data_IF_379423215559
#
_entry.id   IF_379423215559
#
_cell.length_a   1.000
_cell.length_b   1.000
_cell.length_c   1.000
_cell.angle_alpha   90.00
_cell.angle_beta   90.00
_cell.angle_gamma   90.00
#
_symmetry.space_group_name_H-M   'P 1'
#
loop_
_entity.id
_entity.type
_entity.pdbx_description
1 polymer ?
#
# COMPACT_ATOMS: atom_id res chain seq x y z
N UNK A 1 77.86 3.19 16.44
CA UNK A 1 76.59 2.10 16.59
C UNK A 1 75.13 2.62 15.82
N UNK A 2 74.77 2.59 14.61
CA UNK A 2 73.78 3.00 14.24
C UNK A 2 72.63 1.83 14.77
N UNK A 3 71.64 2.26 15.05
CA UNK A 3 70.21 1.87 15.20
C UNK A 3 69.32 2.24 14.27
N UNK A 4 69.03 1.91 13.48
CA UNK A 4 67.95 2.15 12.54
C UNK A 4 66.89 1.44 13.03
N UNK A 5 65.68 2.66 12.91
CA UNK A 5 64.70 2.53 13.38
C UNK A 5 63.14 1.83 12.49
N UNK A 6 62.58 0.82 12.57
CA UNK A 6 61.65 -0.05 10.94
C UNK A 6 60.60 0.72 11.13
N UNK A 7 60.22 1.50 9.71
CA UNK A 7 59.19 2.48 9.10
C UNK A 7 57.82 1.04 9.30
N UNK A 8 57.17 1.23 10.15
CA UNK A 8 55.57 0.60 10.12
C UNK A 8 54.74 1.47 8.47
N UNK A 9 54.47 0.27 7.70
CA UNK A 9 53.85 1.13 6.71
C UNK A 9 52.14 0.71 7.08
N UNK A 10 51.25 1.41 7.61
CA UNK A 10 49.99 1.08 7.94
C UNK A 10 49.15 1.48 6.63
N UNK A 11 49.19 -0.08 6.26
CA UNK A 11 48.11 -0.24 4.94
C UNK A 11 46.46 0.10 5.43
N UNK A 12 46.11 1.69 5.13
CA UNK A 12 44.67 1.49 5.46
C UNK A 12 44.13 1.07 4.13
N UNK A 13 42.98 -0.05 4.72
CA UNK A 13 42.34 -0.87 3.80
C UNK A 13 40.54 0.05 3.59
N UNK A 14 40.85 0.60 2.77
CA UNK A 14 39.49 1.29 2.76
C UNK A 14 38.78 0.29 1.86
N UNK A 15 37.59 -0.40 2.74
CA UNK A 15 36.77 -1.20 2.21
C UNK A 15 35.74 -0.22 1.59
N UNK A 16 35.48 -0.31 0.42
CA UNK A 16 34.44 0.31 -0.36
C UNK A 16 33.29 -0.10 -0.33
N UNK A 17 32.14 -0.45 0.63
CA UNK A 17 30.86 -0.54 0.45
C UNK A 17 30.41 -0.12 -0.62
N UNK A 18 30.07 -1.41 -1.49
CA UNK A 18 29.40 -0.76 -2.66
C UNK A 18 28.04 -1.17 -2.55
N UNK A 19 27.24 -0.03 -1.87
CA UNK A 19 25.82 -0.06 -2.09
C UNK A 19 25.57 -0.14 -3.37
N UNK A 20 24.61 -1.41 -3.31
CA UNK A 20 24.01 -1.44 -4.69
C UNK A 20 22.80 -0.39 -4.63
N UNK A 21 22.57 -0.03 -5.83
CA UNK A 21 22.06 0.66 -6.79
C UNK A 21 20.61 0.27 -6.07
N UNK A 22 20.20 1.10 -4.68
CA UNK A 22 18.63 1.25 -4.46
C UNK A 22 18.29 1.85 -5.81
N UNK A 23 17.18 1.00 -6.11
CA UNK A 23 16.27 1.62 -7.35
C UNK A 23 15.38 2.73 -7.02
N UNK A 24 15.61 3.56 -7.65
CA UNK A 24 14.94 4.96 -7.43
C UNK A 24 13.67 4.93 -7.38
N UNK A 25 12.79 5.39 -6.61
CA UNK A 25 11.41 5.36 -6.61
C UNK A 25 11.16 6.36 -8.71
N UNK A 26 10.40 5.72 -9.19
CA UNK A 26 9.42 6.38 -10.35
C UNK A 26 8.53 6.97 -10.31
N UNK A 27 8.30 8.33 -10.85
CA UNK A 27 6.72 9.02 -10.95
C UNK A 27 6.76 9.14 -12.43
N UNK A 28 5.25 8.83 -12.66
CA UNK A 28 4.96 9.61 -13.88
C UNK A 28 3.73 10.12 -13.49
N UNK A 29 3.87 11.71 -14.08
CA UNK A 29 3.17 12.42 -13.43
C UNK A 29 1.99 12.19 -14.48
N UNK A 30 0.94 13.59 -13.70
CA UNK A 30 -0.28 13.32 -14.66
C UNK A 30 0.10 14.15 -16.21
N UNK A 31 -0.60 13.79 -17.47
CA UNK A 31 -1.22 14.51 -18.79
C UNK A 31 -1.77 15.88 -18.46
N UNK A 32 -3.04 15.98 -17.42
CA UNK A 32 -3.99 16.77 -17.58
C UNK A 32 -3.59 17.54 -16.10
N UNK A 33 -4.10 18.71 -16.12
CA UNK A 33 -4.51 19.25 -14.85
C UNK A 33 -6.04 19.64 -14.43
N UNK A 34 -6.32 19.57 -13.10
CA UNK A 34 -7.07 19.04 -12.07
C UNK A 34 -7.67 19.66 -10.80
N UNK A 35 -8.31 19.88 -9.82
CA UNK A 35 -8.73 20.61 -8.99
C UNK A 35 -8.24 19.65 -7.72
N UNK A 36 -8.37 17.90 -8.40
CA UNK A 36 -7.80 16.80 -7.22
C UNK A 36 -7.23 16.16 -7.92
N UNK A 37 -6.43 15.29 -7.44
CA UNK A 37 -5.77 13.58 -8.44
C UNK A 37 -5.81 12.36 -7.59
N UNK A 38 -5.29 11.50 -8.49
CA UNK A 38 -5.21 10.46 -8.05
C UNK A 38 -4.27 9.78 -8.27
N UNK A 39 -3.70 8.34 -7.38
CA UNK A 39 -2.52 8.05 -7.18
C UNK A 39 -2.43 6.07 -7.00
N UNK A 40 -1.86 5.83 -8.66
CA UNK A 40 -1.79 4.38 -8.71
C UNK A 40 -0.27 4.11 -7.94
N UNK A 41 -0.42 3.43 -7.00
CA UNK A 41 0.88 2.88 -5.97
C UNK A 41 1.00 1.07 -6.61
N UNK A 42 1.93 0.95 -7.04
CA UNK A 42 2.61 -0.35 -7.25
C UNK A 42 3.98 -0.78 -6.84
N UNK A 43 4.39 -1.69 -6.88
CA UNK A 43 5.83 -2.35 -6.58
C UNK A 43 6.65 -2.22 -8.28
N UNK A 44 7.79 -2.21 -8.30
CA UNK A 44 8.50 -1.87 -9.83
C UNK A 44 8.16 -3.07 -10.67
N UNK A 45 8.30 -4.63 -10.10
CA UNK A 45 7.89 -5.50 -11.20
C UNK A 45 6.33 -5.56 -11.80
N UNK A 46 5.60 -5.08 -10.90
CA UNK A 46 4.04 -4.97 -11.80
C UNK A 46 3.76 -3.78 -12.54
N UNK A 47 4.45 -2.52 -11.74
CA UNK A 47 4.58 -1.87 -13.33
C UNK A 47 5.26 -2.06 -14.56
N UNK A 48 6.42 -2.87 -14.70
CA UNK A 48 6.49 -3.70 -15.79
C UNK A 48 6.14 -4.66 -16.02
N UNK A 49 5.77 -5.21 -15.88
CA UNK A 49 4.74 -6.45 -16.15
C UNK A 49 3.22 -6.29 -17.01
N UNK A 50 2.80 -4.98 -15.63
CA UNK A 50 1.32 -4.49 -16.29
C UNK A 50 1.67 -3.13 -17.19
N UNK A 51 2.12 -2.34 -17.58
CA UNK A 51 2.58 -1.55 -18.03
C UNK A 51 1.37 -1.30 -18.87
N UNK A 52 1.46 -1.60 -20.13
CA UNK A 52 -0.09 -1.18 -21.07
C UNK A 52 -0.96 -1.07 -20.56
N UNK A 53 -1.83 -1.87 -18.81
CA UNK A 53 -2.77 -1.92 -18.64
C UNK A 53 -2.67 -1.09 -17.68
N UNK A 54 -1.69 -0.46 -17.05
CA UNK A 54 -1.84 0.54 -16.09
C UNK A 54 -1.77 1.96 -16.78
N UNK A 55 -1.27 2.11 -17.84
CA UNK A 55 -1.18 3.47 -18.88
C UNK A 55 -2.44 3.51 -19.37
N UNK A 56 -3.11 2.39 -20.04
CA UNK A 56 -4.71 2.26 -20.27
C UNK A 56 -5.65 3.08 -19.11
N UNK A 57 -5.31 2.40 -17.97
CA UNK A 57 -6.29 2.81 -16.62
C UNK A 57 -6.22 4.37 -16.60
N UNK A 58 -4.67 4.86 -16.24
CA UNK A 58 -4.60 6.07 -16.50
C UNK A 58 -5.27 7.05 -16.95
N UNK A 59 -4.77 6.99 -18.39
CA UNK A 59 -5.50 7.46 -19.73
C UNK A 59 -7.03 7.36 -19.55
N UNK A 60 -7.88 6.64 -19.09
CA UNK A 60 -9.10 6.72 -19.19
C UNK A 60 -9.30 7.69 -17.70
N UNK A 61 -9.34 7.52 -16.90
CA UNK A 61 -9.19 8.48 -15.29
C UNK A 61 -9.13 9.65 -16.02
N UNK A 62 -7.83 9.61 -16.58
CA UNK A 62 -7.51 11.63 -17.15
C UNK A 62 -8.46 11.60 -18.39
N UNK A 63 -9.08 10.96 -19.27
CA UNK A 63 -10.33 11.38 -19.67
C UNK A 63 -11.49 11.82 -19.43
N UNK A 64 -11.57 11.33 -17.80
CA UNK A 64 -12.74 12.10 -17.27
C UNK A 64 -12.39 13.09 -16.04
N UNK A 65 -11.32 13.60 -16.63
CA UNK A 65 -10.65 14.82 -15.97
C UNK A 65 -9.83 14.55 -14.52
N UNK A 66 -9.73 13.85 -13.93
CA UNK A 66 -9.13 13.48 -12.95
C UNK A 66 -7.61 12.87 -13.02
N UNK A 67 -6.47 13.84 -12.66
CA UNK A 67 -5.10 13.77 -12.93
C UNK A 67 -4.64 12.84 -12.53
N UNK A 68 -4.11 11.54 -13.01
CA UNK A 68 -3.30 10.38 -12.10
C UNK A 68 -1.90 10.62 -12.32
N UNK A 69 -1.16 10.31 -11.32
CA UNK A 69 0.17 9.83 -10.62
C UNK A 69 0.60 8.52 -10.45
N UNK A 70 1.23 7.46 -11.28
CA UNK A 70 1.92 6.69 -11.53
C UNK A 70 3.18 6.19 -10.33
N UNK A 71 3.18 5.95 -9.29
CA UNK A 71 4.12 5.92 -8.66
C UNK A 71 4.66 4.34 -8.38
N UNK A 72 5.89 3.71 -8.45
CA UNK A 72 6.49 2.22 -8.68
C UNK A 72 7.83 2.49 -7.75
N UNK A 73 7.54 1.35 -7.35
CA UNK A 73 8.80 1.58 -6.02
C UNK A 73 9.51 0.08 -5.55
N UNK A 74 10.70 -0.19 -5.18
CA UNK A 74 10.28 -1.99 -4.45
C UNK A 74 10.54 -1.61 -2.77
N UNK A 75 9.46 -1.17 -2.84
CA UNK A 75 8.86 -1.31 -1.60
C UNK A 75 9.05 -1.56 -0.30
N UNK A 76 9.53 -1.43 0.85
CA UNK A 76 10.69 -2.19 1.96
C UNK A 76 9.44 -2.20 3.04
N UNK A 77 8.67 -0.94 3.40
CA UNK A 77 7.72 -0.63 4.37
C UNK A 77 6.43 -0.25 4.42
N UNK A 78 5.75 0.23 4.75
CA UNK A 78 4.88 0.80 4.74
C UNK A 78 4.30 2.61 4.94
N UNK A 79 5.56 2.56 5.78
CA UNK A 79 5.58 4.26 6.24
C UNK A 79 6.27 4.10 4.83
N UNK A 80 7.23 4.11 4.19
CA UNK A 80 7.62 4.99 2.35
C UNK A 80 6.19 5.14 1.78
N UNK A 81 5.54 4.08 1.46
CA UNK A 81 3.96 4.47 1.07
C UNK A 81 3.16 5.38 1.49
N UNK A 82 3.54 5.66 2.61
CA UNK A 82 2.40 6.70 3.74
C UNK A 82 3.02 7.95 3.46
N UNK A 83 4.50 8.32 3.29
CA UNK A 83 5.35 9.58 3.15
C UNK A 83 4.89 9.88 1.59
N UNK A 84 4.46 8.70 0.80
CA UNK A 84 4.35 9.42 -0.88
C UNK A 84 2.88 10.05 -0.58
N UNK A 85 1.70 9.48 -0.38
CA UNK A 85 0.37 9.67 -0.33
C UNK A 85 0.38 11.03 0.62
N UNK A 86 0.83 11.33 1.77
CA UNK A 86 1.21 12.13 2.33
C UNK A 86 1.93 13.57 1.66
N UNK A 87 2.61 13.23 0.95
CA UNK A 87 3.15 14.38 -0.28
C UNK A 87 2.56 15.06 -1.03
N UNK A 88 1.68 13.83 -1.64
CA UNK A 88 0.92 14.16 -3.22
C UNK A 88 -0.35 14.57 -2.30
N UNK A 89 -0.93 14.66 -1.34
CA UNK A 89 -2.20 14.87 -0.75
C UNK A 89 -1.63 16.40 -0.53
N UNK A 90 -0.71 16.98 0.36
CA UNK A 90 -0.16 18.43 0.83
C UNK A 90 0.00 19.25 -0.49
N UNK A 91 0.92 18.12 -1.41
CA UNK A 91 1.19 19.43 -2.64
C UNK A 91 -0.05 19.15 -4.09
N UNK A 92 -0.38 18.35 -3.98
CA UNK A 92 -0.61 18.05 -5.47
C UNK A 92 -2.64 17.45 -5.52
N UNK A 93 -2.74 17.85 -4.27
CA UNK A 93 -4.60 17.75 -4.17
C UNK A 93 -4.84 16.36 -3.95
N UNK A 94 -4.59 15.43 -3.81
CA UNK A 94 -4.54 14.32 -4.03
C UNK A 94 -5.92 13.47 -3.08
N UNK A 95 -6.97 12.80 -3.70
CA UNK A 95 -8.18 12.32 -3.21
C UNK A 95 -8.31 11.14 -3.22
N UNK A 96 -7.42 10.64 -3.52
CA UNK A 96 -7.63 8.94 -3.43
C UNK A 96 -6.48 7.80 -3.96
N UNK A 97 -6.33 6.72 -4.01
CA UNK A 97 -5.01 5.86 -4.34
C UNK A 97 -5.61 4.41 -4.63
N UNK A 98 -4.45 3.72 -5.25
CA UNK A 98 -5.11 2.34 -5.67
C UNK A 98 -3.71 1.68 -5.72
N UNK A 99 -3.72 0.57 -4.54
CA UNK A 99 -2.35 -0.02 -4.42
C UNK A 99 -2.88 -1.14 -5.44
N UNK A 100 -1.59 -1.64 -6.20
CA UNK A 100 -1.74 -2.60 -7.14
C UNK A 100 -0.44 -3.70 -7.43
N UNK A 101 -0.61 -4.99 -6.95
CA UNK A 101 0.45 -5.48 -6.85
C UNK A 101 0.92 -5.64 -5.33
N UNK A 102 2.72 -5.78 -5.37
CA UNK A 102 3.25 -6.00 -3.99
C UNK A 102 3.38 -4.84 -3.08
N UNK A 103 2.28 -4.23 -2.88
CA UNK A 103 2.26 -3.04 -1.92
C UNK A 103 2.46 -3.24 -0.73
N UNK A 104 2.90 -3.32 0.48
CA UNK A 104 3.08 -3.33 1.64
C UNK A 104 2.37 -3.36 2.26
N UNK A 105 1.68 -3.94 3.33
CA UNK A 105 0.23 -4.05 4.29
C UNK A 105 0.68 -4.11 5.92
N UNK A 106 -0.06 -2.96 5.91
CA UNK A 106 0.07 -2.85 7.43
C UNK A 106 -1.25 -3.81 8.08
N UNK A 107 -0.72 -4.27 8.94
CA UNK A 107 -1.30 -5.37 9.90
C UNK A 107 -1.54 -5.33 11.29
N UNK A 108 -2.90 -4.60 11.22
CA UNK A 108 -3.50 -3.82 12.93
C UNK A 108 -3.53 -4.71 13.76
N UNK A 109 -3.34 -4.32 14.82
CA UNK A 109 -3.23 -5.49 16.21
C UNK A 109 -4.13 -4.36 17.42
N UNK A 110 -4.23 -4.90 18.38
CA UNK A 110 -5.43 -4.50 19.39
C UNK A 110 -6.41 -3.32 19.23
N UNK A 111 -6.10 -2.39 17.74
CA UNK A 111 -7.16 -1.75 17.69
C UNK A 111 -8.12 -2.00 16.36
N UNK A 112 -8.48 -3.48 16.05
CA UNK A 112 -9.30 -4.20 15.21
C UNK A 112 -10.45 -3.79 15.25
N UNK A 113 -11.37 -2.86 16.30
CA UNK A 113 -12.17 -1.95 16.13
C UNK A 113 -12.59 -0.92 15.07
N UNK A 114 -11.43 -0.57 14.84
CA UNK A 114 -11.30 0.43 13.47
C UNK A 114 -11.18 0.11 12.31
N UNK A 115 -10.64 -1.37 12.52
CA UNK A 115 -10.54 -2.00 10.98
C UNK A 115 -11.57 -2.76 10.81
N UNK A 116 -11.79 -4.15 11.66
CA UNK A 116 -12.89 -5.02 11.32
C UNK A 116 -13.55 -5.34 12.51
N UNK A 117 -14.73 -5.90 12.23
CA UNK A 117 -15.33 -6.37 13.16
C UNK A 117 -15.06 -7.51 14.07
N UNK A 118 -14.29 -8.62 13.44
CA UNK A 118 -13.63 -9.71 14.17
C UNK A 118 -12.40 -9.63 14.60
N UNK A 119 -12.76 -9.81 16.21
CA UNK A 119 -11.79 -9.50 17.13
C UNK A 119 -11.41 -11.18 17.79
N UNK A 120 -9.73 -11.28 17.75
CA UNK A 120 -9.33 -12.58 19.03
C UNK A 120 -9.14 -12.47 20.21
N UNK A 121 -8.30 -13.18 20.88
CA UNK A 121 -7.89 -12.74 22.36
C UNK A 121 -6.18 -12.88 22.12
N UNK A 122 -6.01 -11.59 21.72
CA UNK A 122 -4.39 -11.39 22.20
C UNK A 122 -3.81 -11.95 23.12
N UNK A 123 -4.16 -12.11 24.23
CA UNK A 123 -3.42 -12.94 25.08
C UNK A 123 -3.23 -14.65 24.83
N UNK A 124 -4.31 -15.26 24.20
CA UNK A 124 -4.25 -16.51 23.62
C UNK A 124 -4.11 -16.99 22.70
N UNK A 125 -3.42 -15.75 21.39
CA UNK A 125 -3.18 -15.90 19.87
C UNK A 125 -2.06 -15.05 19.50
N UNK A 126 -1.07 -15.68 19.09
CA UNK A 126 0.26 -14.82 18.70
C UNK A 126 -0.03 -13.85 17.64
N UNK A 127 0.59 -12.27 17.29
CA UNK A 127 0.12 -11.34 16.19
C UNK A 127 -0.14 -11.68 15.18
N UNK A 128 0.46 -12.23 14.84
CA UNK A 128 0.07 -12.42 13.30
C UNK A 128 -1.93 -13.21 13.12
N UNK A 129 -1.61 -13.91 14.44
CA UNK A 129 -3.62 -14.38 14.19
C UNK A 129 -4.33 -13.03 14.61
N UNK A 130 -3.68 -12.34 15.58
CA UNK A 130 -4.51 -11.62 15.85
C UNK A 130 -4.62 -10.10 15.28
N UNK A 131 -3.66 -9.93 14.05
CA UNK A 131 -3.49 -8.30 13.76
C UNK A 131 -4.58 -8.95 12.36
N UNK A 132 -4.85 -7.39 11.30
CA UNK A 132 -5.85 -7.46 10.27
C UNK A 132 -5.26 -6.33 9.66
N UNK A 133 -5.56 -6.92 8.54
CA UNK A 133 -4.54 -5.94 7.19
C UNK A 133 -5.84 -4.91 7.37
N UNK A 134 -5.56 -3.58 7.06
CA UNK A 134 -5.95 -2.27 7.02
C UNK A 134 -5.20 -1.09 6.21
N UNK A 135 -5.89 -0.75 5.45
CA UNK A 135 -5.38 0.49 4.55
C UNK A 135 -5.73 2.11 5.50
N UNK A 136 -6.65 1.97 6.61
CA UNK A 136 -6.79 3.08 7.13
C UNK A 136 -5.17 3.74 7.83
N UNK A 137 -3.66 2.76 7.68
CA UNK A 137 -2.38 3.00 7.91
C UNK A 137 -2.33 4.23 6.81
N UNK A 138 -2.72 4.12 5.49
CA UNK A 138 -2.53 5.06 4.44
C UNK A 138 -3.34 5.76 4.09
N UNK A 139 -4.98 6.02 4.48
CA UNK A 139 -5.51 6.78 3.91
C UNK A 139 -6.12 7.32 4.94
N UNK A 140 -5.67 7.41 6.43
CA UNK A 140 -6.07 8.20 7.16
C UNK A 140 -4.99 8.86 7.83
N UNK A 141 -4.43 10.14 7.65
CA UNK A 141 -3.09 10.75 7.78
C UNK A 141 -2.72 10.77 9.61
N UNK A 142 -4.23 11.38 10.54
CA UNK A 142 -4.23 11.56 11.94
C UNK A 142 -3.61 10.40 12.63
N UNK A 143 -4.16 9.31 12.34
CA UNK A 143 -3.72 7.92 13.16
C UNK A 143 -2.15 7.68 12.88
N UNK A 144 -1.90 7.07 14.39
CA UNK A 144 -0.52 7.21 14.66
C UNK A 144 -0.25 5.66 14.84
N UNK A 145 0.64 4.97 14.54
CA UNK A 145 1.05 3.74 14.80
C UNK A 145 2.23 3.09 15.10
N UNK A 146 2.22 2.29 15.99
CA UNK A 146 3.70 1.74 16.85
C UNK A 146 4.11 0.48 16.16
N UNK A 147 5.32 0.44 15.63
CA UNK A 147 5.48 -1.18 14.92
C UNK A 147 5.80 -1.78 15.94
N UNK A 148 5.15 -3.22 15.53
CA UNK A 148 5.15 -4.42 16.32
C UNK A 148 5.98 -5.65 16.00
N UNK A 149 7.45 -6.26 16.61
CA UNK A 149 7.78 -7.00 16.78
C UNK A 149 9.11 -6.75 15.42
N UNK A 150 9.36 -7.94 15.22
CA UNK A 150 10.97 -7.60 14.10
C UNK A 150 10.38 -6.89 12.90
N UNK A 151 11.38 -6.15 12.30
CA UNK A 151 10.64 -6.01 11.08
C UNK A 151 10.78 -7.07 9.99
N UNK A 152 9.41 -6.91 9.31
CA UNK A 152 9.46 -8.53 8.28
C UNK A 152 9.81 -7.83 7.14
N UNK A 153 10.55 -8.69 6.75
CA UNK A 153 10.90 -8.70 5.06
C UNK A 153 10.05 -9.21 3.84
N UNK A 154 8.72 -9.33 4.57
CA UNK A 154 7.70 -9.63 3.26
C UNK A 154 6.86 -8.57 3.10
N UNK A 155 5.78 -8.44 3.11
CA UNK A 155 4.73 -7.76 2.57
C UNK A 155 3.70 -7.24 4.29
N UNK A 156 4.31 -8.07 5.02
CA UNK A 156 3.23 -7.55 6.18
C UNK A 156 3.67 -7.14 7.15
N UNK A 157 3.27 -6.29 7.57
CA UNK A 157 4.39 -5.44 8.92
C UNK A 157 3.44 -5.22 9.75
N UNK A 158 3.77 -5.49 10.83
CA UNK A 158 2.80 -5.59 11.80
C UNK A 158 2.72 -4.18 13.17
N UNK A 159 1.53 -3.17 13.58
CA UNK A 159 1.42 -2.13 14.23
C UNK A 159 -0.06 -1.94 15.04
N UNK A 160 0.56 -1.26 15.91
CA UNK A 160 -0.45 -0.90 17.32
C UNK A 160 -0.82 0.45 17.33
N UNK A 161 -1.99 0.71 17.32
CA UNK A 161 -2.34 2.29 17.15
C UNK A 161 -2.21 2.59 18.45
N UNK A 162 -0.91 3.99 18.30
CA UNK A 162 -0.97 4.51 19.25
C UNK A 162 -1.84 4.97 20.52
N UNK A 163 -1.87 4.98 21.84
CA UNK A 163 -2.43 4.98 22.79
C UNK A 163 -2.79 7.15 22.42
N UNK A 164 -1.93 7.55 21.87
CA UNK A 164 -2.18 9.08 21.86
C UNK A 164 -2.72 9.57 19.95
N UNK A 165 -3.14 8.06 19.32
CA UNK A 165 -3.79 8.07 17.93
C UNK A 165 -4.97 8.79 18.67
N UNK A 166 -6.13 9.57 17.62
CA UNK A 166 -7.24 9.83 17.55
C UNK A 166 -8.10 8.37 17.41
N UNK A 167 -9.04 8.33 18.40
CA UNK A 167 -9.82 7.06 18.63
C UNK A 167 -11.10 6.83 17.62
N UNK A 168 -11.05 7.02 16.25
CA UNK A 168 -11.90 7.55 15.30
C UNK A 168 -11.18 7.28 13.56
N UNK A 169 -12.19 6.64 12.85
CA UNK A 169 -11.39 7.13 11.40
C UNK A 169 -12.29 8.45 11.03
N UNK A 170 -11.07 8.85 10.46
CA UNK A 170 -11.47 9.98 9.41
C UNK A 170 -10.75 10.26 8.23
N UNK A 171 -10.98 9.21 7.09
CA UNK A 171 -9.95 9.33 6.10
C UNK A 171 -9.53 10.74 5.47
N UNK A 172 -8.53 10.88 5.29
CA UNK A 172 -8.30 12.15 4.67
C UNK A 172 -8.29 11.82 2.91
N UNK A 173 -8.46 10.28 2.37
CA UNK A 173 -8.04 10.24 1.10
C UNK A 173 -9.23 8.49 1.05
N UNK A 174 -9.74 8.69 -0.23
CA UNK A 174 -9.72 7.46 -0.25
C UNK A 174 -9.22 6.02 -0.92
N UNK A 175 -8.85 4.52 -0.31
CA UNK A 175 -8.28 3.79 -0.84
C UNK A 175 -8.68 2.94 -1.46
N UNK A 176 -8.32 1.76 -2.41
CA UNK A 176 -8.61 0.62 -2.76
C UNK A 176 -7.19 -0.73 -3.18
N UNK A 177 -7.22 -1.57 -3.35
CA UNK A 177 -5.90 -2.55 -3.12
C UNK A 177 -6.50 -3.64 -4.18
N UNK A 178 -5.65 -3.63 -5.17
CA UNK A 178 -6.00 -4.93 -6.14
C UNK A 178 -4.58 -5.75 -5.96
N UNK A 179 -4.65 -7.09 -5.55
CA UNK A 179 -3.69 -7.95 -4.88
C UNK A 179 -3.97 -8.86 -5.14
N UNK A 180 -3.77 -9.53 -6.33
CA UNK A 180 -3.56 -11.30 -7.23
C UNK A 180 -3.22 -12.33 -6.63
N UNK A 181 -3.42 -13.09 -6.17
CA UNK A 181 -3.11 -14.28 -5.61
C UNK A 181 -2.37 -15.69 -6.53
N UNK A 182 -1.43 -15.97 -6.33
CA UNK A 182 -0.35 -16.92 -6.73
C UNK A 182 -1.38 -18.37 -7.20
N UNK A 183 -2.33 -18.84 -6.10
CA UNK A 183 -2.72 -19.47 -6.20
C UNK A 183 -3.75 -19.87 -6.84
N UNK A 184 -4.04 -19.07 -7.94
CA UNK A 184 -5.12 -18.93 -9.07
C UNK A 184 -4.70 -18.22 -10.27
N UNK A 185 -3.14 -18.61 -10.10
CA UNK A 185 -2.21 -18.54 -11.34
C UNK A 185 -1.10 -17.30 -11.58
N UNK A 186 -0.79 -17.21 -12.57
CA UNK A 186 0.08 -16.05 -12.41
C UNK A 186 -0.78 -14.64 -12.47
N UNK A 187 -0.07 -14.08 -11.45
CA UNK A 187 -0.37 -12.76 -10.45
C UNK A 187 -0.57 -11.21 -11.59
N UNK A 188 0.21 -11.47 -12.46
CA UNK A 188 0.27 -10.47 -13.22
C UNK A 188 -0.50 -10.34 -14.59
N UNK A 189 -0.92 -11.77 -15.08
CA UNK A 189 -2.45 -11.75 -15.53
C UNK A 189 -3.35 -11.56 -14.94
N UNK A 190 -3.71 -11.64 -13.62
CA UNK A 190 -4.47 -11.45 -13.00
C UNK A 190 -4.82 -10.03 -13.23
N UNK A 191 -3.67 -9.33 -12.48
CA UNK A 191 -3.58 -8.09 -12.58
C UNK A 191 -3.97 -7.04 -14.12
N UNK A 192 -3.83 -7.64 -14.99
CA UNK A 192 -3.63 -6.89 -16.26
C UNK A 192 -4.75 -7.15 -16.42
N UNK A 193 -6.05 -8.52 -16.27
CA UNK A 193 -7.23 -8.40 -16.63
C UNK A 193 -8.20 -7.90 -15.91
N UNK A 194 -7.85 -7.74 -14.64
CA UNK A 194 -8.66 -6.75 -14.04
C UNK A 194 -8.65 -5.18 -14.22
N UNK A 195 -7.36 -4.64 -14.40
CA UNK A 195 -7.57 -3.41 -15.15
C UNK A 195 -8.08 -3.27 -16.47
N UNK A 196 -7.81 -4.36 -17.36
CA UNK A 196 -8.54 -4.33 -18.29
C UNK A 196 -10.06 -4.12 -18.21
N UNK A 197 -10.67 -4.87 -17.61
CA UNK A 197 -11.90 -4.66 -17.15
C UNK A 197 -12.22 -3.30 -16.60
N UNK A 198 -11.68 -2.97 -15.49
CA UNK A 198 -12.18 -1.50 -14.95
C UNK A 198 -11.62 -0.78 -16.33
N UNK A 199 -10.96 -0.53 -17.26
CA UNK A 199 -11.20 -0.04 -18.55
C UNK A 199 -12.32 0.39 -19.36
N UNK A 200 -12.37 -0.78 -19.54
CA UNK A 200 -14.14 -1.38 -20.36
C UNK A 200 -14.95 -0.41 -19.30
N UNK A 201 -15.38 -1.10 -18.10
CA UNK A 201 -16.68 -0.34 -17.44
C UNK A 201 -16.52 1.22 -17.49
N UNK A 202 -15.64 1.99 -17.23
CA UNK A 202 -15.13 3.36 -17.55
C UNK A 202 -15.95 3.52 -19.15
N UNK A 203 -15.19 3.06 -20.13
CA UNK A 203 -15.65 3.44 -21.18
C UNK A 203 -17.03 2.85 -22.12
N UNK A 204 -17.98 2.10 -21.26
CA UNK A 204 -18.84 1.51 -21.83
C UNK A 204 -20.21 2.24 -20.37
N UNK A 205 -19.97 2.78 -19.52
CA UNK A 205 -21.01 3.59 -18.56
C UNK A 205 -22.13 2.06 -18.56
N UNK A 206 -22.11 1.17 -18.45
CA UNK A 206 -23.13 0.22 -18.32
C UNK A 206 -24.10 0.84 -16.95
N UNK A 207 -25.16 0.91 -17.17
CA UNK A 207 -25.70 1.19 -16.06
C UNK A 207 -25.74 0.68 -14.53
N UNK A 208 -25.53 0.74 -13.75
CA UNK A 208 -25.35 -0.10 -12.24
C UNK A 208 -27.20 -0.03 -12.30
N UNK A 209 -27.43 -1.05 -12.25
CA UNK A 209 -28.85 -2.20 -12.06
C UNK A 209 -29.34 -2.96 -11.02
N UNK A 210 -27.70 -3.60 -10.71
CA UNK A 210 -27.92 -4.49 -9.70
C UNK A 210 -26.95 -4.33 -8.15
N UNK A 211 -27.36 -4.48 -7.25
CA UNK A 211 -26.38 -4.14 -5.64
C UNK A 211 -27.05 -6.01 -5.29
N UNK A 212 -25.47 -6.84 -5.19
CA UNK A 212 -25.57 -7.98 -4.60
C UNK A 212 -24.47 -7.46 -3.28
N UNK A 213 -25.50 -7.61 -1.94
CA UNK A 213 -25.01 -7.66 -0.72
C UNK A 213 -25.17 -9.12 -0.15
N UNK A 214 -23.88 -9.29 0.24
CA UNK A 214 -23.65 -10.63 1.11
C UNK A 214 -22.97 -10.19 2.74
N UNK A 215 -24.08 -10.60 3.81
CA UNK A 215 -23.47 -10.66 4.65
C UNK A 215 -22.73 -11.61 5.66
N UNK A 216 -22.03 -12.65 4.94
CA UNK A 216 -21.62 -14.00 5.48
C UNK A 216 -22.21 -14.58 6.34
N UNK A 217 -21.92 -15.72 6.66
CA UNK A 217 -22.53 -16.79 7.50
C UNK A 217 -21.37 -16.71 8.94
N UNK A 218 -22.08 -16.40 9.72
CA UNK A 218 -21.61 -16.37 11.54
C UNK A 218 -22.41 -15.82 12.67
N UNK A 219 -22.36 -16.17 13.68
CA UNK A 219 -23.03 -16.42 14.59
C UNK A 219 -23.92 -14.40 14.97
N UNK A 220 -23.86 -13.72 14.31
CA UNK A 220 -24.52 -12.72 13.98
C UNK A 220 -25.45 -12.10 12.92
N UNK A 221 -25.10 -13.45 11.90
CA UNK A 221 -26.19 -13.87 10.83
C UNK A 221 -27.41 -13.71 11.25
N UNK A 222 -27.76 -14.23 11.72
CA UNK A 222 -29.21 -14.25 13.10
C UNK A 222 -29.42 -13.55 13.47
N UNK A 223 -28.68 -12.07 13.99
CA UNK A 223 -28.94 -10.94 14.65
C UNK A 223 -30.02 -9.96 13.90
N UNK A 224 -30.98 -9.35 14.44
CA UNK A 224 -31.78 -8.18 13.77
C UNK A 224 -31.02 -6.80 13.88
N UNK A 225 -30.04 -7.03 14.16
CA UNK A 225 -29.18 -5.89 14.25
C UNK A 225 -27.68 -6.04 13.09
N UNK A 226 -27.88 -7.24 12.41
CA UNK A 226 -27.31 -7.15 11.32
C UNK A 226 -28.05 -6.91 10.04
N UNK A 227 -29.04 -6.72 9.75
CA UNK A 227 -29.99 -6.43 9.06
C UNK A 227 -30.34 -4.87 9.31
N UNK A 228 -30.02 -3.88 9.95
CA UNK A 228 -30.18 -2.61 10.04
C UNK A 228 -29.10 -1.83 9.71
#
# INVERSE_FOLDING_TARGET
>A
MNYRKPFFVLLAGVLLLSAAPGRSQTFENPSIQGSSSFAVITDSRTARECRPQMTAYKQTLEAEGLPVYIVSHDWTTPEQVRDVLRKLYAENALEGCVFIGDVPIAMITKAQHLTSAFKMDERDHPLHETSVPSDRFYDDFDLQFVPQGTPSQGLFHYYEMSPDSPQYISCDIYSGRIKAQKAYGDPYKQIARYLEKAVAEHRDATPFDQFVSYTGHGSYSNSLIAWR
#
